data_IF_759406925317
#
_entry.id   IF_759406925317
#
_cell.length_a   1.000
_cell.length_b   1.000
_cell.length_c   1.000
_cell.angle_alpha   90.00
_cell.angle_beta   90.00
_cell.angle_gamma   90.00
#
_symmetry.space_group_name_H-M   'P 1'
#
loop_
_entity.id
_entity.type
_entity.pdbx_description
1 polymer ?
#
# COMPACT_ATOMS: atom_id res chain seq x y z
N UNK A 1 11.35 -80.24 5.12
CA UNK A 1 10.99 -79.36 4.32
C UNK A 1 12.76 -78.56 3.57
N UNK A 2 12.37 -78.14 2.53
CA UNK A 2 13.93 -78.14 1.70
C UNK A 2 14.81 -76.74 2.12
N UNK A 3 16.03 -77.25 2.07
CA UNK A 3 16.71 -75.68 2.81
C UNK A 3 16.60 -74.93 1.70
N UNK A 4 15.65 -74.51 0.76
CA UNK A 4 15.74 -73.48 -0.49
C UNK A 4 14.43 -72.93 0.09
N UNK A 5 13.60 -73.85 1.04
CA UNK A 5 12.39 -72.86 0.94
C UNK A 5 12.44 -71.86 1.83
N UNK A 6 13.78 -72.12 2.68
CA UNK A 6 13.65 -71.55 3.97
C UNK A 6 14.63 -70.26 3.68
N UNK A 7 15.72 -70.17 2.30
CA UNK A 7 15.88 -69.12 1.77
C UNK A 7 14.62 -67.91 0.99
N UNK A 8 13.94 -68.52 0.48
CA UNK A 8 12.84 -68.36 -0.51
C UNK A 8 12.18 -67.18 1.03
N UNK A 9 12.27 -67.54 2.11
CA UNK A 9 11.27 -66.86 3.17
C UNK A 9 12.25 -65.82 3.82
N UNK A 10 12.98 -65.86 3.78
CA UNK A 10 14.32 -65.22 4.06
C UNK A 10 14.41 -63.85 2.96
N UNK A 11 14.26 -64.04 1.87
CA UNK A 11 14.26 -62.84 0.65
C UNK A 11 13.03 -62.46 0.95
N UNK A 12 12.14 -62.88 0.92
CA UNK A 12 10.52 -62.32 1.36
C UNK A 12 10.73 -61.35 2.45
N UNK A 13 10.93 -61.44 3.56
CA UNK A 13 11.09 -61.07 4.73
C UNK A 13 12.04 -59.75 4.60
N UNK A 14 13.25 -59.51 3.89
CA UNK A 14 14.28 -58.50 3.71
C UNK A 14 13.60 -57.77 2.49
N UNK A 15 12.77 -58.45 1.28
CA UNK A 15 11.83 -57.22 0.57
C UNK A 15 11.04 -56.69 1.21
N UNK A 16 10.02 -57.20 2.18
CA UNK A 16 9.13 -56.46 2.79
C UNK A 16 9.70 -55.42 3.31
N UNK A 17 11.00 -55.24 4.58
CA UNK A 17 11.36 -55.10 5.06
C UNK A 17 12.18 -53.66 4.27
N UNK A 18 12.55 -53.52 3.41
CA UNK A 18 13.11 -52.90 2.89
C UNK A 18 11.98 -52.18 1.88
N UNK A 19 11.09 -52.18 1.78
CA UNK A 19 9.94 -51.62 0.87
C UNK A 19 8.87 -51.00 1.91
N UNK A 20 9.03 -51.58 4.03
CA UNK A 20 8.18 -50.76 4.33
C UNK A 20 9.44 -49.86 4.99
N UNK A 21 10.56 -49.52 4.66
CA UNK A 21 11.46 -48.64 5.21
C UNK A 21 11.96 -47.62 4.01
N UNK A 22 11.13 -47.61 2.55
CA UNK A 22 11.26 -46.80 2.13
C UNK A 22 10.28 -46.25 1.82
N UNK A 23 8.92 -46.86 1.94
CA UNK A 23 7.70 -46.21 3.08
C UNK A 23 7.40 -45.35 3.33
N UNK A 24 8.27 -45.89 4.86
CA UNK A 24 8.67 -44.38 6.30
C UNK A 24 9.62 -43.59 5.86
N UNK A 25 10.81 -43.86 4.62
CA UNK A 25 11.72 -42.43 4.32
C UNK A 25 10.54 -41.57 3.44
N UNK A 26 10.05 -41.99 2.37
CA UNK A 26 8.60 -41.32 1.69
C UNK A 26 7.45 -40.72 2.25
N UNK A 27 7.52 -40.82 3.52
CA UNK A 27 6.27 -40.26 4.26
C UNK A 27 6.87 -39.10 4.93
N UNK A 28 8.12 -38.99 4.93
CA UNK A 28 8.80 -37.50 5.32
C UNK A 28 9.22 -36.83 4.64
N UNK A 29 8.76 -36.81 3.37
CA UNK A 29 9.42 -35.84 2.42
C UNK A 29 8.07 -35.54 2.13
N UNK A 30 7.56 -34.77 3.06
CA UNK A 30 6.56 -33.31 3.02
C UNK A 30 7.48 -32.14 2.27
N UNK A 31 7.16 -32.09 1.35
CA UNK A 31 7.37 -31.07 0.36
C UNK A 31 6.81 -29.52 1.17
N UNK A 32 8.22 -29.13 1.84
CA UNK A 32 7.60 -27.96 2.48
C UNK A 32 7.41 -27.08 1.85
N UNK A 33 6.43 -26.60 0.99
CA UNK A 33 6.06 -25.49 0.05
C UNK A 33 6.39 -24.32 0.70
N UNK A 34 7.60 -23.63 1.07
CA UNK A 34 8.33 -22.79 1.38
C UNK A 34 7.35 -21.14 0.74
N UNK A 35 6.53 -20.94 1.44
CA UNK A 35 5.92 -19.69 1.40
C UNK A 35 6.31 -18.96 0.74
N UNK A 36 6.33 -18.40 0.10
CA UNK A 36 6.79 -17.23 -0.78
C UNK A 36 6.80 -15.68 0.03
N UNK A 37 7.54 -15.54 1.22
CA UNK A 37 6.79 -14.36 2.17
C UNK A 37 7.17 -13.64 1.12
N UNK A 38 6.52 -12.09 0.96
CA UNK A 38 6.34 -10.92 0.55
C UNK A 38 6.77 -10.04 1.28
N UNK A 39 7.97 -9.50 1.26
CA UNK A 39 8.73 -8.41 2.33
C UNK A 39 9.20 -7.02 2.02
N UNK A 40 9.00 -6.18 2.47
CA UNK A 40 9.15 -4.73 2.36
C UNK A 40 10.58 -4.78 3.33
N UNK A 41 11.46 -3.39 3.29
CA UNK A 41 12.52 -3.06 4.13
C UNK A 41 11.81 -1.85 4.75
N UNK A 42 12.32 -1.68 6.06
CA UNK A 42 11.83 -0.35 6.94
C UNK A 42 12.84 0.40 6.07
N UNK A 43 12.54 1.81 5.53
CA UNK A 43 12.83 2.68 4.95
C UNK A 43 13.34 4.20 6.01
N UNK A 44 14.31 4.24 5.52
CA UNK A 44 14.25 6.19 6.18
C UNK A 44 14.60 6.96 5.48
N UNK A 45 14.01 8.18 5.49
CA UNK A 45 14.06 9.30 4.61
C UNK A 45 12.51 10.33 4.93
N UNK A 46 12.57 11.32 3.77
CA UNK A 46 11.50 12.27 4.08
C UNK A 46 9.95 11.27 3.81
N UNK A 47 9.14 11.91 5.04
CA UNK A 47 8.01 11.90 4.56
C UNK A 47 7.01 12.60 4.05
N UNK A 48 6.27 12.68 3.10
CA UNK A 48 5.20 13.92 2.82
C UNK A 48 4.15 13.43 2.93
N UNK A 49 3.42 14.66 3.00
CA UNK A 49 1.47 14.31 3.19
C UNK A 49 1.00 15.21 2.47
N UNK A 50 0.22 14.81 1.46
CA UNK A 50 -0.37 15.62 0.29
C UNK A 50 -2.20 15.52 0.49
N UNK A 51 -2.61 16.60 0.78
CA UNK A 51 -3.90 16.27 0.45
C UNK A 51 -3.88 16.41 -0.82
N UNK A 52 -5.20 15.90 -1.63
CA UNK A 52 -5.51 15.59 -3.12
C UNK A 52 -7.13 15.70 -3.48
N UNK A 53 -7.23 16.50 -4.56
CA UNK A 53 -8.76 16.65 -5.07
C UNK A 53 -8.74 16.49 -7.09
N UNK A 54 -9.78 16.53 -7.07
CA UNK A 54 -9.62 16.87 -8.16
C UNK A 54 -11.12 17.74 -9.03
N UNK A 55 -10.99 18.65 -9.53
CA UNK A 55 -11.88 19.12 -10.20
C UNK A 55 -11.82 19.66 -11.29
N UNK A 56 -12.42 21.14 -12.02
CA UNK A 56 -12.39 21.18 -13.62
C UNK A 56 -11.47 22.56 -13.81
N UNK A 57 -11.20 22.43 -14.80
CA UNK A 57 -10.30 24.53 -15.16
C UNK A 57 -11.61 25.44 -15.56
N UNK A 58 -11.75 26.02 -14.99
CA UNK A 58 -12.61 27.43 -15.35
C UNK A 58 -11.88 29.03 -15.29
N UNK A 59 -12.46 29.77 -16.17
CA UNK A 59 -12.41 31.01 -16.03
C UNK A 59 -12.21 31.35 -14.58
N UNK A 60 -11.81 32.60 -14.19
CA UNK A 60 -11.86 32.84 -13.10
C UNK A 60 -12.71 33.86 -13.07
N UNK A 61 -13.32 34.94 -13.92
CA UNK A 61 -14.89 35.28 -13.87
C UNK A 61 -15.81 34.14 -14.88
N UNK A 62 -16.43 33.82 -14.49
CA UNK A 62 -17.39 33.05 -14.93
C UNK A 62 -18.61 34.02 -15.68
N UNK A 63 -18.86 34.80 -15.06
CA UNK A 63 -19.91 35.80 -15.42
C UNK A 63 -19.66 36.34 -16.95
N UNK A 64 -18.74 36.94 -17.23
CA UNK A 64 -17.73 37.73 -17.85
C UNK A 64 -16.50 36.63 -17.99
N UNK A 65 -16.67 35.38 -19.11
CA UNK A 65 -15.42 34.44 -19.29
C UNK A 65 -14.07 35.05 -19.77
N UNK A 66 -13.26 35.04 -19.24
CA UNK A 66 -11.78 35.47 -19.99
C UNK A 66 -11.01 33.99 -19.88
N UNK A 67 -10.89 33.60 -21.04
CA UNK A 67 -10.08 32.22 -21.05
C UNK A 67 -8.60 32.11 -21.17
N UNK A 68 -8.35 33.49 -20.84
CA UNK A 68 -6.72 33.50 -20.78
C UNK A 68 -6.52 33.63 -19.20
N UNK A 69 -7.17 34.52 -18.65
CA UNK A 69 -7.44 33.64 -16.80
C UNK A 69 -8.02 32.54 -16.39
N UNK A 70 -6.90 31.42 -16.26
CA UNK A 70 -7.73 30.46 -16.02
C UNK A 70 -7.23 30.23 -14.39
N UNK A 71 -8.26 28.87 -13.67
CA UNK A 71 -7.92 28.72 -12.36
C UNK A 71 -8.31 27.20 -12.36
N UNK A 72 -8.73 26.59 -11.14
CA UNK A 72 -8.52 25.11 -11.33
C UNK A 72 -9.69 25.30 -10.13
N UNK A 73 -10.58 24.62 -9.85
CA UNK A 73 -11.80 24.35 -8.70
C UNK A 73 -12.17 23.29 -8.32
N UNK A 74 -11.11 22.94 -7.34
CA UNK A 74 -10.84 21.27 -7.10
C UNK A 74 -11.80 20.99 -5.28
N UNK A 75 -12.56 19.83 -5.64
CA UNK A 75 -12.97 18.90 -4.63
C UNK A 75 -11.74 18.80 -3.89
N UNK A 76 -11.79 18.78 -2.24
CA UNK A 76 -10.78 18.28 -1.63
C UNK A 76 -12.10 17.64 -0.21
N UNK A 77 -11.06 16.54 0.32
CA UNK A 77 -11.80 16.00 1.54
C UNK A 77 -11.91 16.92 2.60
N UNK A 78 -13.19 16.45 3.55
CA UNK A 78 -12.92 17.03 4.72
C UNK A 78 -12.32 17.16 5.58
N UNK A 79 -11.49 15.87 5.22
CA UNK A 79 -10.35 15.40 6.46
C UNK A 79 -9.21 16.19 6.22
N UNK A 80 -9.17 16.97 4.84
CA UNK A 80 -7.43 17.61 4.51
C UNK A 80 -7.79 18.66 4.70
N UNK A 81 -9.12 19.95 4.93
CA UNK A 81 -9.41 20.92 4.82
C UNK A 81 -8.51 21.89 6.22
N UNK A 82 -8.74 21.20 6.81
CA UNK A 82 -8.31 21.63 8.29
C UNK A 82 -6.85 22.38 7.70
N UNK A 83 -5.49 21.49 7.28
CA UNK A 83 -4.41 21.42 7.07
C UNK A 83 -3.81 22.12 5.87
N UNK A 84 -5.38 22.87 5.21
CA UNK A 84 -4.78 23.44 3.71
C UNK A 84 -4.94 25.07 4.19
N UNK A 85 -4.20 25.69 3.49
CA UNK A 85 -3.70 27.51 4.00
C UNK A 85 -4.51 27.88 2.14
N UNK A 86 -4.36 28.94 2.97
CA UNK A 86 -4.07 30.10 1.48
C UNK A 86 -2.94 30.47 1.74
N UNK A 87 -2.66 30.97 -0.25
CA UNK A 87 -0.88 30.52 -0.39
C UNK A 87 -0.32 30.14 -0.46
N UNK A 88 -0.81 28.61 -0.07
CA UNK A 88 0.60 27.13 -0.80
C UNK A 88 0.43 26.75 -1.78
N UNK A 89 1.84 26.22 -2.04
CA UNK A 89 1.86 25.75 -3.75
C UNK A 89 0.73 24.52 -3.58
N UNK A 90 0.68 24.41 -4.74
CA UNK A 90 0.02 23.52 -5.46
C UNK A 90 0.45 22.59 -6.72
N UNK A 91 0.87 21.27 -6.82
CA UNK A 91 0.94 21.10 -7.84
C UNK A 91 -0.57 20.13 -8.97
N UNK A 92 -0.35 20.59 -9.98
CA UNK A 92 -1.55 20.67 -10.94
C UNK A 92 -1.22 19.57 -12.01
N UNK A 93 -1.97 18.05 -12.20
CA UNK A 93 -1.65 17.25 -13.35
C UNK A 93 -3.05 17.55 -14.14
N UNK A 94 -2.93 17.54 -14.99
CA UNK A 94 -4.01 17.77 -16.45
C UNK A 94 -4.15 16.69 -17.03
N UNK A 95 -5.31 15.70 -16.66
CA UNK A 95 -5.58 14.78 -17.21
C UNK A 95 -5.66 14.62 -19.11
N UNK A 96 -5.77 15.25 -19.59
CA UNK A 96 -5.93 15.44 -20.82
C UNK A 96 -4.08 16.02 -21.13
N UNK A 97 -3.52 16.45 -20.54
CA UNK A 97 -1.83 16.46 -20.68
C UNK A 97 -1.07 16.07 -19.73
N UNK A 98 -0.89 14.30 -19.33
CA UNK A 98 -0.35 13.83 -18.64
C UNK A 98 1.56 14.19 -18.82
N UNK A 99 1.80 14.70 -19.56
CA UNK A 99 3.52 14.98 -19.60
C UNK A 99 3.94 16.13 -19.35
N UNK A 100 2.72 17.32 -18.84
CA UNK A 100 2.73 18.58 -18.71
C UNK A 100 2.74 18.65 -17.13
N UNK A 101 3.33 19.32 -16.68
CA UNK A 101 3.57 19.57 -14.75
C UNK A 101 2.92 21.38 -14.94
N UNK A 102 2.05 21.71 -14.23
CA UNK A 102 1.47 23.11 -13.95
C UNK A 102 1.62 23.34 -12.57
N UNK A 103 1.93 24.49 -12.15
CA UNK A 103 1.45 25.11 -10.66
C UNK A 103 0.89 26.23 -10.29
N UNK A 104 0.42 26.24 -9.33
CA UNK A 104 -0.38 27.33 -8.57
C UNK A 104 -0.08 27.47 -7.35
N UNK A 105 -1.90 28.23 -6.98
CA UNK A 105 -1.79 28.47 -5.23
C UNK A 105 -2.94 28.91 -4.55
N UNK A 106 -3.12 28.36 -3.56
CA UNK A 106 -4.62 28.10 -2.93
C UNK A 106 -4.58 29.59 -2.90
N UNK A 107 -5.61 29.87 -3.94
CA UNK A 107 -6.92 31.03 -3.57
C UNK A 107 -7.44 31.47 -2.44
N UNK A 108 -8.55 30.79 -2.40
CA UNK A 108 -9.86 30.28 -1.51
C UNK A 108 -10.29 29.23 -1.54
N UNK A 109 -10.72 29.08 0.14
CA UNK A 109 -11.44 27.72 0.31
C UNK A 109 -12.63 27.99 0.62
N UNK A 110 -13.49 27.05 0.34
CA UNK A 110 -14.85 27.35 0.40
C UNK A 110 -15.47 27.22 1.97
N UNK A 111 -16.37 28.08 2.49
CA UNK A 111 -16.53 28.29 3.50
C UNK A 111 -17.99 26.92 3.93
N UNK A 112 -18.27 26.52 2.97
CA UNK A 112 -19.44 25.69 2.86
C UNK A 112 -18.86 24.76 2.14
N UNK A 113 -19.23 23.16 2.94
CA UNK A 113 -18.95 22.08 2.03
C UNK A 113 -20.31 21.55 1.48
N UNK A 114 -20.18 20.03 0.77
CA UNK A 114 -20.82 19.61 0.07
C UNK A 114 -21.11 18.12 0.30
N UNK A 115 -21.90 17.81 0.55
CA UNK A 115 -22.45 16.50 1.12
C UNK A 115 -22.99 15.33 -0.31
N UNK A 116 -22.38 14.83 -0.48
CA UNK A 116 -22.57 13.89 -2.19
C UNK A 116 -22.59 12.40 -1.18
N UNK A 117 -23.34 11.48 -1.90
CA UNK A 117 -23.52 10.22 -1.38
C UNK A 117 -22.66 10.15 0.23
N UNK A 118 -23.37 10.93 1.21
CA UNK A 118 -22.77 10.75 2.48
C UNK A 118 -21.25 11.18 2.37
N UNK A 119 -20.04 11.66 1.47
CA UNK A 119 -18.80 12.27 1.55
C UNK A 119 -18.97 13.57 1.31
N UNK A 120 -18.23 14.49 2.33
CA UNK A 120 -18.12 15.38 2.53
C UNK A 120 -16.95 16.27 1.67
N UNK A 121 -17.21 17.03 0.85
CA UNK A 121 -16.02 17.67 0.29
C UNK A 121 -16.26 19.28 0.16
N UNK A 122 -15.16 20.17 0.29
CA UNK A 122 -15.02 21.07 0.01
C UNK A 122 -14.30 22.29 -0.97
N UNK A 123 -15.14 22.64 -1.38
CA UNK A 123 -14.40 23.18 -3.27
C UNK A 123 -13.11 23.98 -2.73
N UNK A 124 -12.04 24.21 -3.16
CA UNK A 124 -10.54 24.89 -3.19
C UNK A 124 -10.42 25.30 -4.62
N UNK A 125 -10.22 26.94 -4.78
CA UNK A 125 -9.85 27.71 -5.71
C UNK A 125 -8.49 27.91 -5.80
N UNK A 126 -7.70 27.30 -6.77
CA UNK A 126 -6.41 27.30 -6.71
C UNK A 126 -5.82 28.13 -8.55
N UNK A 127 -5.43 29.30 -7.92
CA UNK A 127 -4.67 30.31 -8.96
C UNK A 127 -3.63 29.32 -9.80
N UNK A 128 -3.94 29.50 -10.74
CA UNK A 128 -2.27 28.70 -11.94
C UNK A 128 -1.43 30.12 -12.41
N UNK A 129 -0.30 29.19 -12.44
CA UNK A 129 1.12 30.22 -12.51
C UNK A 129 0.79 30.43 -14.21
N UNK A 130 0.70 29.50 -14.77
CA UNK A 130 0.44 29.07 -16.52
C UNK A 130 -0.13 28.75 -16.60
N UNK A 131 -0.99 29.02 -17.86
CA UNK A 131 -2.68 28.54 -18.43
C UNK A 131 -2.25 28.21 -20.08
N UNK A 132 -1.03 28.09 -20.51
CA UNK A 132 -0.86 27.73 -21.64
C UNK A 132 -1.44 26.19 -22.17
N UNK A 133 -1.88 26.04 -23.15
CA UNK A 133 -2.44 24.81 -23.87
C UNK A 133 -4.03 24.43 -22.43
N UNK A 134 -4.34 25.04 -21.76
CA UNK A 134 -5.51 24.64 -21.11
C UNK A 134 -6.69 25.03 -21.36
N UNK A 135 -7.35 24.37 -21.32
CA UNK A 135 -9.07 24.89 -21.50
C UNK A 135 -9.92 24.69 -20.81
N UNK A 136 -10.56 25.53 -20.36
CA UNK A 136 -12.33 25.63 -19.14
C UNK A 136 -12.49 24.33 -19.85
N UNK A 137 -13.62 23.63 -18.68
CA UNK A 137 -13.61 22.15 -18.68
C UNK A 137 -12.94 20.87 -18.74
N UNK A 138 -11.61 21.47 -18.66
CA UNK A 138 -10.72 20.79 -18.67
C UNK A 138 -10.82 19.77 -17.00
N UNK A 139 -10.24 18.48 -17.09
CA UNK A 139 -10.23 18.05 -15.74
C UNK A 139 -8.82 17.71 -15.06
N UNK A 140 -8.87 18.49 -13.72
CA UNK A 140 -7.12 18.32 -13.58
C UNK A 140 -6.93 17.86 -11.82
N UNK A 141 -6.32 17.10 -11.50
CA UNK A 141 -5.84 16.47 -10.02
C UNK A 141 -5.30 17.47 -8.95
N UNK A 142 -5.14 18.32 -8.03
CA UNK A 142 -4.33 19.21 -7.29
C UNK A 142 -3.70 18.31 -6.32
N UNK A 143 -2.36 18.47 -5.84
CA UNK A 143 -1.87 18.27 -4.63
C UNK A 143 -0.69 18.94 -4.08
N UNK A 144 -1.48 19.00 -3.11
CA UNK A 144 -1.19 20.53 -1.70
C UNK A 144 -0.95 19.98 -0.55
N UNK A 145 0.57 20.16 -0.42
CA UNK A 145 1.81 19.62 0.64
C UNK A 145 1.10 19.96 1.45
N UNK A 146 0.72 19.50 2.75
CA UNK A 146 -0.25 19.86 4.13
C UNK A 146 0.97 19.80 5.51
N UNK A 147 1.89 18.33 5.19
CA UNK A 147 2.63 18.00 5.83
C UNK A 147 4.07 17.17 5.28
N UNK A 148 5.13 17.71 6.05
CA UNK A 148 6.36 17.40 5.63
C UNK A 148 7.21 16.92 7.36
N UNK A 149 7.57 15.33 7.40
CA UNK A 149 8.52 14.96 8.51
C UNK A 149 9.30 14.28 7.55
N UNK A 150 10.89 14.79 8.05
CA UNK A 150 12.07 14.79 7.77
C UNK A 150 12.70 13.64 8.70
N UNK A 151 13.85 12.51 7.59
CA UNK A 151 14.37 11.92 8.23
C UNK A 151 13.54 11.03 9.10
N UNK A 152 12.61 10.43 8.80
CA UNK A 152 11.86 9.28 9.56
C UNK A 152 11.52 7.75 9.08
N UNK A 153 11.48 7.09 10.00
CA UNK A 153 11.37 5.40 9.49
C UNK A 153 10.19 5.08 8.99
N UNK A 154 9.86 4.32 8.16
CA UNK A 154 8.31 4.64 7.45
C UNK A 154 8.64 2.65 6.48
N UNK A 155 7.41 2.21 6.68
CA UNK A 155 7.29 1.02 5.88
C UNK A 155 5.95 1.28 4.96
N UNK A 156 5.50 0.94 4.03
CA UNK A 156 4.35 0.04 3.26
C UNK A 156 2.78 0.35 4.60
N UNK A 157 1.77 0.97 3.86
CA UNK A 157 0.89 1.01 5.23
C UNK A 157 0.17 -0.64 5.37
N UNK A 158 0.25 -1.33 4.40
CA UNK A 158 0.12 -2.55 4.44
C UNK A 158 0.66 -3.80 5.43
N UNK A 159 1.83 -2.83 5.70
CA UNK A 159 2.34 -4.22 6.24
C UNK A 159 2.67 -4.04 7.87
N UNK A 160 1.79 -2.39 8.17
CA UNK A 160 1.26 -2.67 9.51
C UNK A 160 -0.42 -3.08 9.76
N UNK A 161 -0.46 -3.70 10.79
CA UNK A 161 -1.66 -4.40 11.30
C UNK A 161 -1.91 -4.18 12.51
N UNK A 162 -3.46 -4.21 12.84
CA UNK A 162 -3.89 -3.92 14.34
C UNK A 162 -3.95 -5.46 15.00
N UNK A 163 -4.21 -5.32 16.48
CA UNK A 163 -4.83 -6.57 17.09
C UNK A 163 -6.23 -5.92 17.89
N UNK A 164 -6.42 -7.01 18.59
CA UNK A 164 -7.69 -7.43 19.17
C UNK A 164 -7.75 -6.07 20.33
N UNK A 165 -6.46 -5.93 20.64
CA UNK A 165 -6.55 -4.49 21.44
C UNK A 165 -5.98 -3.33 21.05
N UNK A 166 -6.38 -3.02 19.80
CA UNK A 166 -5.97 -2.11 18.76
C UNK A 166 -4.63 -1.29 19.22
N UNK A 167 -3.91 -2.48 19.50
CA UNK A 167 -2.24 -2.32 18.86
C UNK A 167 -1.41 -1.94 17.35
N UNK A 168 -1.05 -1.73 16.93
CA UNK A 168 -0.17 -1.71 16.03
C UNK A 168 0.88 -2.93 16.12
N UNK A 169 1.16 -3.40 15.09
CA UNK A 169 1.83 -4.74 14.41
C UNK A 169 2.92 -4.87 12.87
N UNK A 170 3.68 -4.98 13.18
CA UNK A 170 4.67 -5.63 12.05
C UNK A 170 4.83 -6.87 12.13
N UNK A 171 4.81 -8.11 11.20
CA UNK A 171 5.35 -9.22 11.05
C UNK A 171 6.86 -8.77 10.76
N UNK A 172 7.57 -9.56 11.49
CA UNK A 172 9.11 -9.81 10.82
C UNK A 172 9.53 -11.13 10.58
N UNK A 173 9.94 -11.78 9.93
CA UNK A 173 10.64 -12.99 9.23
C UNK A 173 11.77 -13.08 10.51
N UNK A 174 11.76 -14.39 11.45
CA UNK A 174 12.70 -14.80 11.71
C UNK A 174 13.38 -16.08 11.59
N UNK A 175 14.07 -16.61 10.95
CA UNK A 175 15.42 -17.71 10.68
C UNK A 175 14.94 -18.39 11.53
N UNK A 176 14.97 -19.78 11.74
CA UNK A 176 14.98 -20.83 12.55
C UNK A 176 16.47 -22.06 12.40
N UNK A 177 16.99 -22.84 13.25
CA UNK A 177 17.76 -23.00 12.74
C UNK A 177 17.83 -24.15 12.00
N UNK A 178 16.26 -24.96 11.68
CA UNK A 178 16.16 -26.10 10.46
C UNK A 178 15.91 -25.25 9.47
N UNK A 179 16.20 -24.36 8.87
CA UNK A 179 15.91 -23.32 7.81
C UNK A 179 14.34 -22.67 7.42
N UNK A 180 13.50 -22.99 8.55
CA UNK A 180 12.14 -22.46 8.33
C UNK A 180 11.84 -21.07 8.75
N UNK A 181 11.70 -20.04 8.13
CA UNK A 181 10.98 -18.88 8.75
C UNK A 181 9.52 -18.60 9.67
N UNK A 182 9.54 -18.01 10.68
CA UNK A 182 8.22 -17.98 11.64
C UNK A 182 8.21 -16.33 11.21
N UNK A 183 6.71 -16.31 11.44
CA UNK A 183 6.49 -14.77 10.89
C UNK A 183 6.31 -14.41 12.87
N UNK A 184 6.68 -13.76 13.10
CA UNK A 184 7.01 -13.38 14.44
C UNK A 184 6.12 -11.30 14.96
N UNK A 185 5.19 -11.36 15.28
CA UNK A 185 4.65 -10.08 16.06
C UNK A 185 5.68 -9.23 16.79
N UNK A 186 6.04 -8.11 15.92
CA UNK A 186 6.56 -6.62 16.92
C UNK A 186 6.03 -5.75 16.81
N UNK A 187 5.90 -5.25 18.03
CA UNK A 187 3.97 -4.26 18.54
C UNK A 187 5.59 -3.11 18.05
N UNK A 188 4.56 -2.21 17.57
CA UNK A 188 5.29 -1.15 16.70
C UNK A 188 4.37 0.28 17.02
N UNK A 189 4.86 1.64 17.37
CA UNK A 189 4.45 3.29 17.57
C UNK A 189 3.82 3.68 16.19
N UNK A 190 3.11 4.41 15.53
CA UNK A 190 2.60 4.57 14.78
C UNK A 190 2.43 6.31 14.47
N UNK A 191 2.92 6.76 13.13
CA UNK A 191 2.72 8.46 13.37
C UNK A 191 2.39 8.77 11.95
N UNK A 192 2.50 9.48 11.23
CA UNK A 192 2.25 10.57 9.98
C UNK A 192 1.70 8.72 9.10
N UNK A 193 1.18 9.26 8.55
CA UNK A 193 0.40 8.08 6.92
C UNK A 193 0.35 8.84 6.13
N UNK A 194 0.36 8.64 4.58
CA UNK A 194 -0.21 8.57 3.85
C UNK A 194 -0.73 7.67 2.65
N UNK A 195 -0.83 7.76 1.53
CA UNK A 195 -1.52 7.07 0.91
C UNK A 195 -0.73 5.39 0.45
N UNK A 196 0.57 5.85 0.94
CA UNK A 196 0.96 4.68 0.24
C UNK A 196 2.13 4.25 1.92
N UNK A 197 2.40 5.08 2.71
CA UNK A 197 3.45 4.91 3.60
C UNK A 197 2.67 5.07 5.06
N UNK A 198 3.43 4.34 6.04
CA UNK A 198 3.03 4.62 7.05
C UNK A 198 4.37 5.05 8.20
N UNK A 199 4.34 6.09 9.22
CA UNK A 199 5.76 5.86 10.12
C UNK A 199 5.88 5.48 10.87
N UNK A 200 6.81 4.47 11.51
CA UNK A 200 7.04 3.61 11.97
C UNK A 200 7.81 4.95 13.35
N UNK A 201 7.64 4.97 14.37
CA UNK A 201 7.80 5.96 15.48
C UNK A 201 8.96 5.09 16.46
N UNK A 202 8.78 3.73 17.12
CA UNK A 202 9.50 2.74 17.70
C UNK A 202 8.90 1.38 17.50
N UNK A 203 9.90 0.93 17.85
CA UNK A 203 9.33 -0.68 17.42
C UNK A 203 10.34 -1.54 16.45
N UNK A 204 10.71 -0.93 15.30
CA UNK A 204 11.68 -1.40 14.15
C UNK A 204 12.84 -0.58 14.18
N UNK A 205 13.93 -1.02 12.91
CA UNK A 205 15.07 -0.20 13.11
C UNK A 205 15.17 -0.06 11.48
N UNK A 206 16.12 0.64 10.42
CA UNK A 206 16.23 0.99 9.36
C UNK A 206 16.72 -0.29 8.79
N UNK A 207 16.25 -0.43 8.05
CA UNK A 207 16.51 -2.09 6.92
C UNK A 207 15.68 -3.32 7.22
N UNK A 208 15.44 -3.17 8.36
CA UNK A 208 14.57 -4.31 9.15
C UNK A 208 13.62 -4.58 7.93
N UNK A 209 13.37 -6.16 8.24
CA UNK A 209 12.44 -7.08 7.11
C UNK A 209 11.20 -7.18 7.47
N UNK A 210 10.28 -6.53 7.11
CA UNK A 210 8.35 -6.15 7.16
C UNK A 210 7.78 -7.23 6.24
N UNK A 211 6.81 -8.32 6.42
CA UNK A 211 5.74 -9.12 5.92
C UNK A 211 4.95 -8.33 5.58
N UNK A 212 4.85 -8.38 4.35
CA UNK A 212 3.63 -8.03 3.54
C UNK A 212 2.26 -8.93 3.52
N UNK A 213 1.40 -8.42 4.26
CA UNK A 213 0.44 -9.18 3.39
C UNK A 213 0.00 -9.88 2.36
N UNK A 214 0.13 -11.39 2.18
CA UNK A 214 -0.21 -12.06 0.86
C UNK A 214 -1.42 -12.34 0.45
N UNK A 215 -2.22 -11.27 -0.43
CA UNK A 215 -3.72 -11.91 -0.51
C UNK A 215 -3.56 -13.27 -1.22
N UNK A 216 -4.25 -14.13 -0.38
CA UNK A 216 -4.54 -15.95 -0.96
C UNK A 216 -5.38 -15.30 -2.30
N UNK A 217 -4.84 -15.27 -3.43
CA UNK A 217 -5.63 -15.65 -4.21
C UNK A 217 -6.78 -17.10 -4.06
N UNK A 218 -7.82 -16.98 -3.50
CA UNK A 218 -8.78 -17.88 -3.26
C UNK A 218 -8.86 -18.73 -4.93
N UNK A 219 -8.41 -19.63 -4.62
CA UNK A 219 -8.21 -20.43 -6.62
C UNK A 219 -9.83 -20.77 -5.87
N UNK A 220 -10.69 -20.44 -5.76
CA UNK A 220 -12.35 -21.49 -5.72
C UNK A 220 -12.01 -23.12 -7.27
N UNK A 221 -12.13 -23.80 -6.27
CA UNK A 221 -11.62 -24.97 -6.86
C UNK A 221 -13.27 -25.21 -7.89
N UNK A 222 -12.74 -25.21 -9.30
CA UNK A 222 -13.93 -25.29 -10.05
C UNK A 222 -15.00 -26.20 -9.96
N UNK A 223 -16.36 -25.42 -10.28
CA UNK A 223 -17.86 -25.98 -10.36
C UNK A 223 -17.62 -27.11 -11.41
N UNK A 224 -17.83 -28.83 -10.79
CA UNK A 224 -17.96 -29.24 -12.29
C UNK A 224 -19.23 -29.12 -13.19
N UNK A 225 -18.88 -29.27 -14.31
CA UNK A 225 -19.73 -29.12 -15.57
C UNK A 225 -20.55 -30.11 -15.93
#
# INVERSE_FOLDING_TARGET
MKKWVKWLIVIVIIAVVAVGAVFLLSKNSGSVTQEKLVTAKVKQGDMKINATGTGAISPVNTQVPDYDELQLVAQMDELDIPNIKKDQEVKVTVTALPDKNYTGKVKEIAEQGQVQNGVSSFSVIISLDKTDDLKAGMTADASILVNEKKDTLYVPIEAVQKDSDDKYYVLVPEEKDNGKTKKVKKFVETGLHNEDNIEITKGVKKGEKVILPTQETSTVPGAPS
#
